data_IF_103200745689
#
_entry.id   IF_103200745689
#
_cell.length_a   1.000
_cell.length_b   1.000
_cell.length_c   1.000
_cell.angle_alpha   90.00
_cell.angle_beta   90.00
_cell.angle_gamma   90.00
#
_symmetry.space_group_name_H-M   'P 1'
#
loop_
_entity.id
_entity.type
_entity.pdbx_description
1 polymer ?
#
# COMPACT_ATOMS: atom_id res chain seq x y z
N UNK A 1 -9.90 16.11 -21.97
CA UNK A 1 -11.07 16.81 -21.98
C UNK A 1 -11.96 17.46 -21.11
N UNK A 2 -11.66 16.96 -19.71
CA UNK A 2 -12.69 17.38 -18.44
C UNK A 2 -12.16 19.17 -18.34
N UNK A 3 -10.65 19.14 -18.64
CA UNK A 3 -10.10 20.90 -18.45
C UNK A 3 -10.68 21.80 -19.82
N UNK A 4 -10.94 20.78 -20.51
CA UNK A 4 -11.10 22.05 -22.11
C UNK A 4 -12.85 21.97 -22.10
N UNK A 5 -13.74 21.60 -21.21
CA UNK A 5 -15.05 21.76 -21.24
C UNK A 5 -14.77 22.53 -19.74
N UNK A 6 -14.60 22.28 -19.20
CA UNK A 6 -14.19 23.57 -17.41
C UNK A 6 -13.88 24.83 -18.22
N UNK A 7 -12.52 24.98 -18.99
CA UNK A 7 -12.15 26.50 -19.44
C UNK A 7 -13.38 27.04 -20.45
N UNK A 8 -13.74 25.96 -21.23
CA UNK A 8 -15.17 26.40 -22.70
C UNK A 8 -16.40 27.29 -21.56
N UNK A 9 -16.58 26.00 -20.24
CA UNK A 9 -17.73 27.01 -19.34
C UNK A 9 -17.40 28.06 -18.57
N UNK A 10 -16.04 27.97 -17.93
CA UNK A 10 -15.72 29.12 -17.57
C UNK A 10 -15.83 30.64 -18.39
N UNK A 11 -14.86 30.56 -19.74
CA UNK A 11 -14.95 31.62 -20.62
C UNK A 11 -16.39 31.72 -20.98
N UNK A 12 -17.54 31.24 -21.40
CA UNK A 12 -18.67 31.28 -21.83
C UNK A 12 -19.30 31.46 -20.32
N UNK A 13 -19.36 31.53 -19.11
CA UNK A 13 -19.87 32.28 -17.99
C UNK A 13 -19.76 33.98 -18.39
N UNK A 14 -18.27 34.07 -18.02
CA UNK A 14 -17.42 35.18 -18.41
C UNK A 14 -18.07 36.33 -19.22
N UNK A 15 -18.23 35.46 -20.50
CA UNK A 15 -18.76 36.50 -21.83
C UNK A 15 -19.86 36.48 -21.59
N UNK A 16 -21.18 35.34 -20.60
CA UNK A 16 -22.47 35.71 -20.26
C UNK A 16 -22.24 36.62 -19.74
N UNK A 17 -21.59 36.80 -18.47
CA UNK A 17 -21.43 38.07 -17.15
C UNK A 17 -21.03 39.12 -18.05
N UNK A 18 -20.60 38.96 -18.64
CA UNK A 18 -19.80 40.99 -19.51
C UNK A 18 -20.93 41.63 -20.60
N UNK A 19 -21.81 40.29 -21.07
CA UNK A 19 -22.62 40.58 -22.46
C UNK A 19 -23.61 41.49 -21.17
N UNK A 20 -24.02 40.54 -19.95
CA UNK A 20 -25.55 41.06 -19.33
C UNK A 20 -24.97 42.48 -19.03
N UNK A 21 -23.68 42.91 -18.48
CA UNK A 21 -23.02 43.77 -17.71
C UNK A 21 -23.44 45.05 -18.83
N UNK A 22 -22.74 44.90 -20.15
CA UNK A 22 -22.89 45.78 -21.09
C UNK A 22 -24.30 46.15 -21.80
N UNK A 23 -25.32 45.02 -21.70
CA UNK A 23 -26.70 45.01 -21.52
C UNK A 23 -27.36 46.15 -20.67
N UNK A 24 -27.20 46.25 -19.51
CA UNK A 24 -27.11 47.01 -18.28
C UNK A 24 -27.04 48.43 -18.52
N UNK A 25 -25.84 48.83 -19.08
CA UNK A 25 -25.59 50.33 -19.32
C UNK A 25 -25.35 50.75 -20.16
N UNK A 26 -25.78 50.28 -21.59
CA UNK A 26 -26.27 50.58 -22.77
C UNK A 26 -26.70 49.55 -23.66
N UNK A 27 -27.99 49.96 -24.91
CA UNK A 27 -28.64 48.98 -25.04
C UNK A 27 -27.59 48.59 -26.73
N UNK A 28 -26.37 47.74 -26.16
CA UNK A 28 -26.08 46.92 -27.44
C UNK A 28 -26.53 45.79 -28.10
N UNK A 29 -27.69 45.87 -29.22
CA UNK A 29 -28.59 44.36 -29.72
C UNK A 29 -28.56 43.90 -29.98
N UNK A 30 -27.07 43.23 -30.12
CA UNK A 30 -25.79 41.88 -29.93
C UNK A 30 -26.20 41.27 -28.56
N UNK A 31 -26.22 41.91 -27.56
CA UNK A 31 -25.98 41.59 -26.19
C UNK A 31 -27.29 40.20 -25.81
N UNK A 32 -27.98 40.18 -25.83
CA UNK A 32 -29.43 39.47 -25.54
C UNK A 32 -29.07 38.21 -26.20
N UNK A 33 -28.93 37.84 -27.42
CA UNK A 33 -28.57 36.55 -28.35
C UNK A 33 -27.17 36.03 -27.85
N UNK A 34 -26.01 36.66 -27.93
CA UNK A 34 -24.99 36.65 -27.35
C UNK A 34 -25.01 35.60 -26.47
N UNK A 35 -25.68 36.57 -25.02
CA UNK A 35 -25.77 35.58 -23.62
C UNK A 35 -26.56 34.70 -23.65
N UNK A 36 -27.66 34.28 -24.45
CA UNK A 36 -28.54 32.90 -24.91
C UNK A 36 -27.57 32.36 -25.30
N UNK A 37 -26.61 32.31 -26.40
CA UNK A 37 -26.00 31.48 -27.09
C UNK A 37 -24.76 30.81 -26.07
N UNK A 38 -24.05 31.97 -25.07
CA UNK A 38 -23.34 31.15 -24.05
C UNK A 38 -23.94 30.64 -22.89
N UNK A 39 -24.90 30.56 -22.89
CA UNK A 39 -26.36 30.08 -21.64
C UNK A 39 -26.12 28.29 -21.99
N UNK A 40 -26.23 28.48 -23.55
CA UNK A 40 -26.55 27.15 -24.19
C UNK A 40 -25.06 26.35 -24.14
N UNK A 41 -24.21 27.03 -24.33
CA UNK A 41 -22.65 26.21 -24.17
C UNK A 41 -22.66 25.92 -23.03
N UNK A 42 -22.16 26.98 -22.12
CA UNK A 42 -22.38 26.30 -20.80
C UNK A 42 -23.23 25.00 -20.48
N UNK A 43 -24.28 25.22 -20.48
CA UNK A 43 -25.18 23.89 -20.21
C UNK A 43 -25.01 22.67 -21.04
N UNK A 44 -24.71 22.94 -22.73
CA UNK A 44 -23.91 21.60 -23.12
C UNK A 44 -22.59 21.11 -22.48
N UNK A 45 -21.93 22.21 -22.16
CA UNK A 45 -20.37 21.57 -21.62
C UNK A 45 -20.82 21.10 -20.89
N UNK A 46 -21.77 21.75 -19.47
CA UNK A 46 -22.44 21.32 -18.38
C UNK A 46 -22.87 19.44 -18.53
N UNK A 47 -23.44 19.21 -19.12
CA UNK A 47 -24.32 18.15 -19.46
C UNK A 47 -22.94 16.98 -20.22
N UNK A 48 -22.22 17.61 -21.09
CA UNK A 48 -21.42 16.77 -21.32
C UNK A 48 -20.30 16.63 -19.84
N UNK A 49 -20.21 16.88 -19.33
CA UNK A 49 -19.12 17.23 -17.99
C UNK A 49 -19.84 16.17 -17.59
N UNK A 50 -21.09 15.83 -17.06
CA UNK A 50 -21.77 14.62 -16.33
C UNK A 50 -21.34 13.66 -16.96
N UNK A 51 -21.18 13.47 -18.15
CA UNK A 51 -21.64 11.78 -19.53
C UNK A 51 -19.72 11.75 -19.32
N UNK A 52 -19.00 12.56 -18.82
CA UNK A 52 -17.61 12.07 -18.67
C UNK A 52 -17.10 10.86 -17.96
N UNK A 53 -16.73 9.42 -17.87
CA UNK A 53 -16.90 8.94 -16.83
C UNK A 53 -15.71 9.95 -15.82
N UNK A 54 -16.36 9.63 -14.45
CA UNK A 54 -15.66 9.77 -13.47
C UNK A 54 -14.75 8.65 -13.22
N UNK A 55 -13.26 8.88 -12.96
CA UNK A 55 -12.38 8.26 -12.48
C UNK A 55 -12.81 7.10 -11.78
N UNK A 56 -11.96 6.38 -11.08
CA UNK A 56 -12.37 4.92 -10.23
C UNK A 56 -12.37 5.66 -8.73
N UNK A 57 -13.36 4.51 -8.46
CA UNK A 57 -13.78 5.34 -7.03
C UNK A 57 -12.85 5.46 -5.85
N UNK A 58 -12.32 6.73 -5.34
CA UNK A 58 -11.06 5.94 -4.68
C UNK A 58 -11.15 4.80 -3.13
N UNK A 59 -12.82 4.79 -2.69
CA UNK A 59 -13.14 3.54 -1.75
C UNK A 59 -13.11 2.37 -2.62
N UNK A 60 -13.41 2.23 -3.78
CA UNK A 60 -13.20 1.08 -4.60
C UNK A 60 -11.99 0.63 -4.77
N UNK A 61 -11.11 1.61 -5.75
CA UNK A 61 -9.85 1.75 -5.32
C UNK A 61 -8.79 1.13 -4.02
N UNK A 62 -9.06 1.64 -2.81
CA UNK A 62 -8.55 0.69 -1.39
C UNK A 62 -9.23 -0.03 -1.29
N UNK A 63 -10.45 -0.68 -1.47
CA UNK A 63 -11.16 -2.26 -1.28
C UNK A 63 -10.79 -3.39 -1.92
N UNK A 64 -10.11 -2.95 -3.48
CA UNK A 64 -9.19 -3.77 -4.52
C UNK A 64 -7.97 -4.14 -4.10
N UNK A 65 -7.36 -2.72 -3.52
CA UNK A 65 -5.92 -3.00 -2.67
C UNK A 65 -5.92 -3.91 -2.01
N UNK A 66 -6.68 -3.76 -1.05
CA UNK A 66 -6.68 -4.35 0.17
C UNK A 66 -6.83 -5.93 -0.22
N UNK A 67 -7.92 -6.06 -0.89
CA UNK A 67 -8.26 -7.53 -1.17
C UNK A 67 -6.97 -8.15 -2.21
N UNK A 68 -6.16 -7.38 -3.12
CA UNK A 68 -4.95 -8.00 -3.70
C UNK A 68 -4.08 -8.29 -2.65
N UNK A 69 -3.89 -7.37 -1.36
CA UNK A 69 -2.72 -7.60 -0.38
C UNK A 69 -3.31 -8.68 0.38
N UNK A 70 -4.38 -8.85 0.69
CA UNK A 70 -4.92 -10.41 1.22
C UNK A 70 -4.56 -11.53 0.45
N UNK A 71 -4.87 -10.92 -0.54
CA UNK A 71 -4.32 -12.34 -1.49
C UNK A 71 -3.12 -12.93 -1.57
N UNK A 72 -2.13 -11.89 -1.78
CA UNK A 72 -0.73 -12.00 -1.49
C UNK A 72 -0.08 -12.40 -0.07
N UNK A 73 -0.43 -11.99 1.12
CA UNK A 73 -0.46 -12.88 1.86
C UNK A 73 -1.32 -14.10 2.34
N UNK A 74 -2.15 -14.28 2.01
CA UNK A 74 -2.77 -15.70 1.50
C UNK A 74 -1.99 -17.15 1.06
N UNK A 75 -1.37 -16.22 -0.39
CA UNK A 75 -0.46 -17.55 -0.68
C UNK A 75 1.04 -17.95 -0.31
N UNK A 76 1.61 -16.71 0.49
CA UNK A 76 2.22 -16.12 1.24
C UNK A 76 2.00 -18.03 2.74
N UNK A 77 1.40 -17.61 3.54
CA UNK A 77 0.36 -18.27 4.39
C UNK A 77 0.39 -19.71 3.92
N UNK A 78 0.05 -19.91 2.81
CA UNK A 78 -0.45 -21.43 2.67
C UNK A 78 0.94 -21.82 2.56
N UNK A 79 1.99 -21.60 1.67
CA UNK A 79 3.32 -21.96 1.11
C UNK A 79 4.08 -22.40 2.68
N UNK A 80 4.27 -20.88 3.82
CA UNK A 80 4.76 -21.30 5.10
C UNK A 80 4.02 -22.30 5.62
N UNK A 81 2.45 -23.00 5.50
CA UNK A 81 1.80 -23.58 6.32
C UNK A 81 1.97 -24.90 5.73
N UNK A 82 2.53 -25.28 5.04
CA UNK A 82 3.35 -26.46 3.67
C UNK A 82 4.87 -26.67 4.53
N UNK A 83 5.13 -25.74 4.21
CA UNK A 83 6.98 -25.96 4.66
C UNK A 83 7.21 -25.60 6.09
N UNK A 84 5.93 -25.18 6.62
CA UNK A 84 6.67 -25.40 8.42
C UNK A 84 5.30 -25.66 9.00
N UNK A 85 5.19 -26.51 8.98
CA UNK A 85 3.65 -27.21 9.35
C UNK A 85 3.75 -27.36 11.05
N UNK A 86 2.97 -27.03 11.97
CA UNK A 86 3.06 -26.93 13.34
C UNK A 86 4.11 -25.94 14.25
N UNK A 87 4.40 -24.95 13.19
CA UNK A 87 5.41 -23.59 13.73
C UNK A 87 4.27 -22.71 14.60
N UNK A 88 5.19 -22.07 15.36
CA UNK A 88 4.36 -20.75 16.11
C UNK A 88 5.26 -19.68 15.43
N UNK A 89 4.04 -19.09 14.93
CA UNK A 89 3.70 -17.55 14.04
C UNK A 89 4.19 -16.12 15.20
N UNK A 90 5.21 -15.78 15.13
CA UNK A 90 5.29 -13.96 15.38
C UNK A 90 5.03 -13.22 14.28
N UNK A 91 3.87 -12.06 14.28
CA UNK A 91 3.57 -11.59 12.61
C UNK A 91 3.86 -10.21 13.50
N UNK A 92 4.91 -9.64 12.81
CA UNK A 92 5.20 -7.71 12.75
C UNK A 92 4.74 -7.08 12.10
N UNK A 93 3.93 -6.35 12.56
CA UNK A 93 2.99 -5.46 12.26
C UNK A 93 3.15 -3.58 12.03
N UNK A 94 2.74 -3.03 11.52
CA UNK A 94 2.92 -1.62 11.69
C UNK A 94 2.31 -1.08 12.91
N UNK A 95 2.93 0.12 13.31
CA UNK A 95 2.34 0.44 14.73
C UNK A 95 0.78 0.82 14.01
N UNK A 96 0.15 0.72 15.54
CA UNK A 96 -1.41 1.00 15.30
C UNK A 96 -1.75 2.68 15.01
N UNK A 97 -0.90 3.72 16.11
CA UNK A 97 -1.33 4.58 16.11
C UNK A 97 -0.54 5.67 14.77
N UNK A 98 -0.02 5.04 13.65
CA UNK A 98 0.04 5.49 12.23
C UNK A 98 -1.13 5.60 11.47
N UNK A 99 -2.33 4.50 12.18
CA UNK A 99 -3.40 4.03 11.32
C UNK A 99 -2.89 4.17 9.45
N UNK A 100 -4.48 4.50 8.57
CA UNK A 100 -4.28 4.48 7.25
C UNK A 100 -3.03 4.80 6.96
N UNK A 101 -1.84 5.84 7.13
CA UNK A 101 -0.71 6.39 6.90
C UNK A 101 -0.09 5.42 6.51
N UNK A 102 0.14 4.28 6.71
CA UNK A 102 0.88 2.92 6.52
C UNK A 102 0.24 1.44 5.83
N UNK A 103 0.69 1.44 5.07
CA UNK A 103 -0.09 -0.27 4.54
C UNK A 103 0.06 -1.35 5.52
N UNK A 104 -1.38 -1.52 5.52
CA UNK A 104 -1.44 -2.57 6.71
C UNK A 104 -1.49 -2.05 7.86
N UNK A 105 -2.01 -0.76 7.98
CA UNK A 105 -2.29 -0.49 9.60
C UNK A 105 -3.51 -0.64 10.33
N UNK A 106 -3.95 -1.00 11.16
CA UNK A 106 -5.25 -1.66 11.84
C UNK A 106 -6.17 -0.21 12.82
N UNK A 107 -5.60 0.79 12.64
CA UNK A 107 -5.97 2.42 13.36
C UNK A 107 -7.56 1.62 13.91
N UNK A 108 -7.99 1.91 14.77
CA UNK A 108 -9.23 2.45 15.34
C UNK A 108 -10.40 1.08 15.07
N UNK A 109 -9.69 -0.51 14.68
CA UNK A 109 -10.43 -1.29 14.27
C UNK A 109 -10.31 -1.59 13.29
N UNK A 110 -9.62 -1.15 11.93
CA UNK A 110 -9.53 -1.25 10.38
C UNK A 110 -8.93 -2.37 10.12
N UNK A 111 -9.24 -3.50 8.75
CA UNK A 111 -9.06 -4.72 8.86
C UNK A 111 -7.14 -4.91 8.11
N UNK A 112 -6.89 -5.27 8.69
CA UNK A 112 -5.13 -5.38 8.67
C UNK A 112 -4.87 -6.80 7.38
N UNK A 113 -5.40 -6.85 5.69
CA UNK A 113 -5.39 -7.43 4.79
C UNK A 113 -3.99 -8.76 4.93
N UNK A 114 -3.11 -7.65 5.38
CA UNK A 114 -1.49 -9.14 5.65
C UNK A 114 -1.86 -9.86 6.24
N UNK A 115 -2.31 -9.31 7.17
CA UNK A 115 -2.42 -10.39 8.65
C UNK A 115 -3.81 -11.66 8.42
N UNK A 116 -4.29 -10.94 7.99
CA UNK A 116 -6.15 -11.63 7.81
C UNK A 116 -5.33 -12.61 6.64
N UNK A 117 -4.98 -12.45 5.44
CA UNK A 117 -4.44 -12.85 4.15
C UNK A 117 -3.44 -14.58 5.01
N UNK A 118 -2.63 -13.85 5.89
CA UNK A 118 -1.51 -14.85 6.23
C UNK A 118 -1.96 -15.85 7.26
N UNK A 119 -3.41 -15.41 8.35
CA UNK A 119 -3.74 -16.44 8.84
C UNK A 119 -4.90 -17.16 7.98
N UNK A 120 -5.24 -16.96 6.78
CA UNK A 120 -5.73 -17.80 5.83
C UNK A 120 -5.50 -18.81 5.72
N UNK A 121 -4.46 -18.26 5.13
CA UNK A 121 -3.12 -18.98 4.29
C UNK A 121 -2.74 -20.14 5.38
N UNK A 122 -2.59 -19.85 6.71
CA UNK A 122 -1.85 -20.15 7.65
C UNK A 122 -2.85 -21.98 8.18
N UNK A 123 -4.38 -21.19 8.24
CA UNK A 123 -5.38 -22.69 8.35
C UNK A 123 -5.07 -23.02 9.69
N UNK A 124 -4.85 -24.38 9.95
CA UNK A 124 -4.79 -24.67 11.34
C UNK A 124 -3.25 -25.15 11.51
N UNK A 125 -2.39 -25.26 10.53
CA UNK A 125 -0.94 -25.71 10.62
C UNK A 125 -0.05 -24.87 10.91
N UNK A 126 -0.49 -23.66 11.24
CA UNK A 126 0.60 -22.74 12.37
C UNK A 126 -0.18 -22.25 13.14
N UNK A 127 0.28 -21.70 14.44
CA UNK A 127 -0.01 -21.08 15.18
C UNK A 127 0.50 -19.58 15.16
N UNK A 128 -0.56 -18.52 15.72
CA UNK A 128 -0.12 -17.35 15.43
C UNK A 128 0.19 -16.94 17.22
N UNK A 129 1.21 -17.01 18.21
CA UNK A 129 1.09 -16.72 19.21
C UNK A 129 1.57 -15.23 19.14
N UNK A 130 1.81 -14.19 18.51
CA UNK A 130 1.02 -12.85 18.49
C UNK A 130 1.45 -12.13 17.68
N UNK A 131 0.74 -10.67 17.53
CA UNK A 131 1.06 -9.52 16.43
C UNK A 131 1.61 -8.24 17.57
N UNK A 132 2.93 -7.96 16.47
CA UNK A 132 3.83 -7.40 17.38
C UNK A 132 4.15 -6.01 16.15
N UNK A 133 4.22 -4.61 17.04
CA UNK A 133 4.60 -3.65 16.62
C UNK A 133 5.96 -2.98 16.55
N UNK A 134 6.65 -2.22 16.23
CA UNK A 134 7.71 -1.72 16.96
C UNK A 134 7.63 -0.42 17.52
N UNK A 135 7.71 0.06 18.55
CA UNK A 135 7.48 1.16 19.20
C UNK A 135 7.74 2.60 18.40
N UNK A 136 6.88 3.34 18.53
CA UNK A 136 7.14 4.70 17.62
C UNK A 136 8.17 5.69 18.31
N UNK A 137 9.37 6.34 17.99
CA UNK A 137 10.24 7.29 18.59
C UNK A 137 9.60 8.30 19.29
N UNK A 138 9.34 8.82 20.31
CA UNK A 138 8.54 10.04 21.34
C UNK A 138 8.74 11.47 20.56
N UNK A 139 9.49 11.37 19.50
CA UNK A 139 9.29 12.88 18.70
C UNK A 139 8.13 12.51 17.07
N UNK A 140 7.91 11.52 17.48
CA UNK A 140 6.65 10.58 16.35
C UNK A 140 5.49 10.52 16.58
N UNK A 141 5.63 9.63 18.32
CA UNK A 141 3.99 9.79 19.07
C UNK A 141 3.34 11.51 19.02
N UNK A 142 4.11 12.28 19.42
CA UNK A 142 3.61 13.67 19.34
C UNK A 142 2.84 14.41 17.79
N UNK A 143 4.22 13.82 17.34
CA UNK A 143 3.57 14.50 15.52
C UNK A 143 2.11 13.93 15.03
N UNK A 144 2.15 12.41 15.04
CA UNK A 144 0.97 11.33 14.66
C UNK A 144 -0.45 11.84 15.53
N UNK A 145 -0.16 12.21 16.84
CA UNK A 145 -1.42 12.95 17.82
C UNK A 145 -1.70 13.83 17.49
N UNK A 146 -0.52 14.75 16.98
CA UNK A 146 -1.23 16.12 16.74
C UNK A 146 -2.45 16.15 15.50
N UNK A 147 -2.19 15.29 14.64
CA UNK A 147 -2.91 14.91 13.43
C UNK A 147 -4.39 14.21 13.31
N UNK A 148 -4.20 13.66 14.33
CA UNK A 148 -5.32 12.39 14.83
C UNK A 148 -6.41 13.11 15.75
N UNK A 149 -6.54 14.43 15.67
CA UNK A 149 -7.45 14.78 16.43
C UNK A 149 -9.14 15.21 15.90
N UNK A 150 -10.30 15.04 16.68
CA UNK A 150 -11.85 14.82 16.35
C UNK A 150 -11.88 16.02 15.47
N UNK A 151 -11.15 16.90 14.47
CA UNK A 151 -11.37 17.52 13.41
C UNK A 151 -10.80 16.94 12.20
N UNK A 152 -10.51 15.68 11.40
CA UNK A 152 -10.32 14.61 11.33
C UNK A 152 -11.57 14.53 10.61
N UNK A 153 -12.06 15.41 9.83
CA UNK A 153 -13.62 15.05 9.33
C UNK A 153 -13.30 14.24 8.15
N UNK A 154 -14.05 13.07 8.08
CA UNK A 154 -14.01 11.94 7.08
C UNK A 154 -14.64 12.82 5.70
N UNK A 155 -13.81 13.76 5.02
CA UNK A 155 -13.95 14.11 3.58
C UNK A 155 -13.19 13.48 2.82
N UNK A 156 -12.90 13.03 1.02
CA UNK A 156 -12.44 12.60 0.26
C UNK A 156 -10.65 12.80 0.57
N UNK A 157 -10.32 11.81 1.20
CA UNK A 157 -9.02 12.03 1.18
C UNK A 157 -8.06 12.82 0.84
N UNK A 158 -7.82 14.07 1.83
CA UNK A 158 -7.43 14.84 1.67
C UNK A 158 -5.40 13.83 2.60
N UNK A 159 -4.84 13.08 1.43
CA UNK A 159 -3.29 12.89 2.09
C UNK A 159 -3.12 14.18 3.02
N UNK A 160 -3.10 13.69 4.65
CA UNK A 160 -2.39 15.09 5.39
C UNK A 160 -1.26 15.44 4.97
N UNK A 161 -0.81 16.63 4.86
CA UNK A 161 0.46 17.18 4.18
C UNK A 161 1.75 17.32 5.74
N UNK A 162 1.60 16.16 6.43
CA UNK A 162 2.52 15.27 7.05
C UNK A 162 3.14 14.47 6.40
N UNK A 163 4.59 14.53 6.71
CA UNK A 163 5.48 13.77 6.27
C UNK A 163 4.89 11.82 6.08
N UNK A 164 4.50 11.07 5.13
CA UNK A 164 4.90 9.89 4.78
C UNK A 164 5.79 9.28 5.83
N UNK A 165 5.20 8.37 7.02
CA UNK A 165 6.32 7.87 7.41
C UNK A 165 6.34 6.60 7.25
N UNK A 166 7.74 6.55 6.77
CA UNK A 166 7.91 5.55 5.85
C UNK A 166 8.36 4.41 7.22
N UNK A 167 8.30 3.06 6.82
CA UNK A 167 8.92 2.28 7.81
C UNK A 167 10.51 2.19 8.26
N UNK A 168 11.38 2.63 7.72
CA UNK A 168 12.86 2.83 8.09
C UNK A 168 13.20 4.12 9.19
N UNK A 169 12.07 4.61 9.38
CA UNK A 169 12.10 5.86 10.25
C UNK A 169 11.55 5.07 12.11
N UNK A 170 11.42 3.78 12.11
CA UNK A 170 10.86 3.25 13.29
C UNK A 170 11.00 1.78 13.42
N UNK A 171 11.03 1.04 11.96
CA UNK A 171 11.81 -0.28 12.20
C UNK A 171 13.56 -0.50 11.88
N UNK A 172 14.03 -0.46 12.90
CA UNK A 172 15.19 -0.44 13.16
C UNK A 172 16.07 -1.61 13.47
N UNK A 173 17.09 -1.91 13.16
CA UNK A 173 17.58 -3.30 13.76
C UNK A 173 17.53 -3.66 15.47
N UNK A 174 17.64 -2.98 16.17
CA UNK A 174 17.18 -2.44 17.44
C UNK A 174 16.12 -3.03 17.78
N UNK A 175 15.17 -2.36 17.24
CA UNK A 175 13.79 -2.60 17.62
C UNK A 175 13.04 -3.99 16.61
N UNK A 176 13.67 -4.55 15.95
CA UNK A 176 13.03 -5.64 15.71
C UNK A 176 14.02 -7.00 16.23
N UNK A 177 15.20 -7.03 16.73
CA UNK A 177 15.73 -7.82 17.57
C UNK A 177 15.01 -7.63 18.69
N UNK A 178 15.03 -6.25 19.77
CA UNK A 178 13.90 -6.41 20.69
C UNK A 178 12.99 -6.86 20.71
N UNK A 179 12.08 -6.89 19.69
CA UNK A 179 10.91 -7.31 19.42
C UNK A 179 10.81 -9.44 19.54
N UNK A 180 11.72 -9.62 18.42
CA UNK A 180 11.92 -11.18 18.49
C UNK A 180 12.56 -11.60 19.67
N UNK A 181 13.46 -10.77 20.44
CA UNK A 181 14.13 -11.17 21.55
C UNK A 181 13.02 -11.22 23.11
N UNK A 182 11.93 -10.68 22.92
CA UNK A 182 10.99 -10.73 24.06
C UNK A 182 9.35 -12.09 23.91
N UNK A 183 9.84 -13.06 22.37
CA UNK A 183 9.51 -14.07 22.00
C UNK A 183 10.41 -15.09 22.14
N UNK A 184 11.78 -15.04 22.20
CA UNK A 184 12.66 -16.36 21.88
C UNK A 184 11.96 -17.60 22.86
N UNK A 185 12.10 -18.41 22.24
CA UNK A 185 12.12 -19.97 22.45
C UNK A 185 10.37 -19.96 22.28
N UNK A 186 9.56 -19.26 22.05
CA UNK A 186 8.04 -19.13 22.44
C UNK A 186 7.30 -18.99 20.39
N UNK A 187 8.72 -18.75 19.26
CA UNK A 187 8.29 -18.61 17.84
C UNK A 187 9.54 -19.55 17.53
N UNK A 188 8.81 -19.75 16.45
CA UNK A 188 9.34 -20.78 15.66
C UNK A 188 9.75 -19.94 14.42
N UNK A 189 8.77 -19.16 13.66
CA UNK A 189 8.16 -18.20 12.35
C UNK A 189 8.28 -16.97 13.26
N UNK A 190 9.48 -15.79 12.38
CA UNK A 190 8.88 -14.49 12.42
C UNK A 190 7.87 -14.12 10.67
N UNK A 191 7.28 -13.63 10.91
CA UNK A 191 6.89 -13.07 9.93
C UNK A 191 6.42 -11.49 9.81
N UNK A 192 7.25 -10.70 9.15
CA UNK A 192 7.18 -9.32 9.17
C UNK A 192 6.21 -8.77 7.65
N UNK A 193 5.39 -8.06 7.86
CA UNK A 193 4.16 -7.30 7.10
C UNK A 193 4.83 -5.78 6.35
N UNK A 194 5.45 -5.22 7.54
CA UNK A 194 6.66 -4.21 6.94
C UNK A 194 7.83 -4.25 6.64
N UNK A 195 8.36 -5.54 6.20
CA UNK A 195 9.74 -5.70 5.39
C UNK A 195 10.88 -6.07 6.56
N UNK A 196 11.90 -5.24 6.40
CA UNK A 196 12.94 -5.28 7.42
C UNK A 196 13.69 -4.06 7.39
N UNK A 197 14.41 -3.63 8.34
CA UNK A 197 15.13 -2.73 8.52
C UNK A 197 16.07 -2.52 7.14
N UNK A 198 16.80 -1.13 7.17
CA UNK A 198 17.50 -0.53 6.48
C UNK A 198 19.19 -1.55 6.80
N UNK A 199 19.26 -1.24 7.88
CA UNK A 199 20.66 -1.32 8.62
C UNK A 199 20.71 -2.98 9.25
N UNK A 200 19.85 -3.99 8.21
CA UNK A 200 20.27 -5.50 8.26
C UNK A 200 21.16 -5.99 9.15
N UNK A 201 22.52 -5.14 8.60
CA UNK A 201 23.92 -5.56 9.09
C UNK A 201 23.92 -5.84 10.82
N UNK A 202 23.14 -4.90 11.30
CA UNK A 202 23.34 -4.69 12.11
C UNK A 202 22.43 -5.45 13.31
N UNK A 203 21.66 -6.61 12.71
CA UNK A 203 20.51 -6.91 12.97
C UNK A 203 21.26 -8.45 14.04
N UNK A 204 21.10 -8.36 15.40
CA UNK A 204 21.68 -9.59 15.95
C UNK A 204 20.90 -10.52 15.81
N UNK A 205 19.26 -10.99 15.29
CA UNK A 205 18.72 -11.85 14.85
C UNK A 205 19.52 -12.27 13.38
N UNK A 206 20.37 -11.54 12.74
CA UNK A 206 20.70 -11.89 11.53
C UNK A 206 21.78 -12.86 11.94
N UNK A 207 22.68 -12.22 13.19
CA UNK A 207 24.01 -12.93 13.80
C UNK A 207 23.69 -14.20 13.93
N UNK A 208 22.55 -14.23 14.40
CA UNK A 208 22.23 -15.69 15.88
C UNK A 208 22.26 -16.94 14.68
N UNK A 209 23.24 -17.92 15.28
CA UNK A 209 23.44 -19.04 14.68
C UNK A 209 21.84 -19.68 15.30
N UNK A 210 20.99 -19.33 15.94
CA UNK A 210 20.07 -20.29 16.58
C UNK A 210 18.89 -19.26 16.28
N UNK A 211 18.04 -19.22 15.64
CA UNK A 211 16.84 -18.24 14.94
C UNK A 211 15.77 -19.15 14.49
N UNK A 212 14.72 -18.34 14.62
CA UNK A 212 13.18 -18.83 13.84
C UNK A 212 13.44 -18.57 12.40
N UNK A 213 12.53 -19.01 11.86
CA UNK A 213 12.59 -18.48 10.17
C UNK A 213 12.15 -17.46 10.04
N UNK A 214 12.45 -16.56 9.17
CA UNK A 214 11.87 -15.31 8.75
C UNK A 214 11.11 -15.62 7.44
N UNK A 215 9.87 -14.75 7.06
CA UNK A 215 9.18 -14.78 5.92
C UNK A 215 8.61 -13.24 6.17
N UNK A 216 8.65 -12.76 4.98
CA UNK A 216 8.36 -11.34 4.25
C UNK A 216 6.85 -11.21 3.76
N UNK A 217 5.91 -10.77 4.06
CA UNK A 217 4.28 -10.64 2.93
C UNK A 217 4.96 -9.25 2.69
N UNK A 218 5.56 -8.35 2.93
CA UNK A 218 5.87 -7.50 1.79
C UNK A 218 7.55 -6.91 1.97
N UNK A 219 8.17 -6.06 1.37
CA UNK A 219 9.20 -5.41 0.99
C UNK A 219 10.14 -5.52 -0.22
N UNK A 220 11.41 -5.41 0.01
CA UNK A 220 11.98 -5.51 -1.45
C UNK A 220 13.16 -6.88 -1.33
N UNK A 221 13.19 -7.39 -2.14
CA UNK A 221 14.24 -8.08 -2.61
C UNK A 221 15.49 -7.84 -2.93
N UNK A 222 15.84 -6.82 -3.11
CA UNK A 222 17.36 -6.40 -3.48
C UNK A 222 18.29 -7.26 -3.37
N UNK A 223 18.81 -6.94 -1.86
CA UNK A 223 19.74 -7.96 -1.13
C UNK A 223 19.82 -9.50 -0.63
N UNK A 224 18.35 -9.34 -0.74
CA UNK A 224 18.16 -10.80 0.16
C UNK A 224 17.96 -11.89 -0.70
N UNK A 225 18.51 -12.28 -1.98
CA UNK A 225 18.59 -13.41 -2.79
C UNK A 225 19.74 -14.39 -2.23
N UNK A 226 20.52 -14.20 -1.81
CA UNK A 226 21.76 -15.27 -0.64
C UNK A 226 20.61 -15.60 0.31
N UNK A 227 19.64 -14.85 1.29
CA UNK A 227 19.20 -15.04 2.50
C UNK A 227 18.51 -16.07 1.95
N UNK A 228 17.39 -15.69 1.03
CA UNK A 228 16.70 -16.57 0.67
C UNK A 228 17.25 -18.18 -0.07
N UNK A 229 18.29 -18.09 -0.93
CA UNK A 229 18.81 -19.30 -1.55
C UNK A 229 19.34 -20.20 -0.16
N UNK A 230 19.71 -19.28 0.80
CA UNK A 230 20.28 -20.52 2.05
C UNK A 230 19.46 -20.02 3.25
N UNK A 231 18.15 -20.60 2.52
CA UNK A 231 16.42 -20.51 3.64
C UNK A 231 16.84 -19.78 4.99
N UNK A 232 17.55 -18.67 4.92
CA UNK A 232 16.90 -18.06 6.08
C UNK A 232 16.25 -17.30 5.84
N UNK A 233 15.31 -16.78 4.84
CA UNK A 233 13.83 -16.11 4.43
C UNK A 233 13.42 -17.43 4.20
N UNK A 234 12.30 -18.04 5.08
CA UNK A 234 11.96 -19.17 4.03
C UNK A 234 10.66 -19.19 2.84
N UNK A 235 10.55 -18.09 3.00
CA UNK A 235 9.57 -17.01 1.78
C UNK A 235 8.80 -15.47 1.70
N UNK A 236 9.34 -15.30 0.53
CA UNK A 236 8.73 -13.51 0.42
C UNK A 236 7.77 -13.40 -0.97
N UNK A 237 6.91 -12.39 -0.38
CA UNK A 237 6.04 -12.04 -1.42
C UNK A 237 6.53 -10.32 -1.98
N UNK A 238 6.91 -10.54 -3.22
CA UNK A 238 7.49 -9.05 -3.82
C UNK A 238 5.93 -8.96 -4.82
N UNK A 239 5.82 -7.41 -5.25
CA UNK A 239 5.35 -7.33 -6.27
C UNK A 239 6.14 -7.83 -7.58
N UNK A 240 5.79 -7.76 -8.49
CA UNK A 240 5.81 -8.56 -9.70
C UNK A 240 6.76 -7.27 -10.59
N UNK A 241 7.79 -7.34 -10.92
CA UNK A 241 8.36 -6.55 -11.85
C UNK A 241 7.83 -5.70 -13.22
N UNK A 242 7.92 -4.81 -13.71
CA UNK A 242 6.60 -4.39 -14.74
C UNK A 242 5.88 -4.43 -14.24
N UNK A 243 4.97 -4.55 -13.35
CA UNK A 243 3.35 -4.39 -12.86
C UNK A 243 3.09 -3.14 -13.25
N UNK A 244 2.47 -2.67 -13.75
CA UNK A 244 1.34 -1.32 -14.15
C UNK A 244 -0.02 -1.31 -13.13
N UNK A 245 -0.14 -0.67 -11.86
CA UNK A 245 -1.12 -0.06 -11.61
C UNK A 245 -2.18 -0.30 -12.22
N UNK A 246 -3.46 -1.08 -11.94
CA UNK A 246 -4.46 -1.23 -12.80
C UNK A 246 -5.57 -1.13 -11.24
N UNK A 247 -6.37 0.15 -11.20
CA UNK A 247 -7.81 0.16 -10.11
C UNK A 247 -8.69 -1.03 -10.47
N UNK A 248 -8.29 -1.91 -10.99
CA UNK A 248 -9.48 -3.22 -11.59
C UNK A 248 -9.42 -3.98 -10.27
N UNK A 249 -10.81 -4.54 -9.29
CA UNK A 249 -11.05 -5.60 -8.91
C UNK A 249 -10.19 -6.55 -9.42
N UNK A 250 -9.67 -7.62 -8.03
CA UNK A 250 -8.79 -8.67 -8.27
C UNK A 250 -9.70 -10.04 -9.27
N UNK A 251 -9.08 -10.63 -9.81
CA UNK A 251 -9.66 -11.86 -10.97
C UNK A 251 -10.89 -12.48 -9.34
N UNK A 252 -11.77 -13.64 -9.76
CA UNK A 252 -12.60 -14.43 -8.83
C UNK A 252 -11.37 -15.63 -8.65
N UNK A 253 -10.61 -16.00 -9.75
CA UNK A 253 -9.28 -17.05 -9.15
C UNK A 253 -8.44 -16.36 -8.58
N UNK A 254 -8.14 -16.77 -7.20
CA UNK A 254 -6.87 -16.21 -6.25
C UNK A 254 -5.57 -15.88 -7.09
N UNK A 255 -5.24 -17.84 -7.56
CA UNK A 255 -3.89 -17.82 -8.40
C UNK A 255 -3.35 -17.10 -9.61
N UNK A 256 -4.71 -16.36 -10.22
CA UNK A 256 -4.64 -15.62 -11.03
C UNK A 256 -4.35 -14.47 -11.01
N UNK A 257 -5.22 -14.06 -9.51
CA UNK A 257 -5.41 -12.68 -8.40
C UNK A 257 -3.74 -12.18 -8.57
N UNK A 258 -3.21 -13.33 -7.55
CA UNK A 258 -1.95 -13.42 -7.07
C UNK A 258 -1.04 -13.53 -8.39
N UNK A 259 -0.69 -14.07 -9.27
CA UNK A 259 0.49 -14.53 -10.35
C UNK A 259 0.17 -12.95 -11.20
N UNK A 260 -0.72 -12.10 -11.40
CA UNK A 260 -1.14 -11.13 -11.64
C UNK A 260 0.00 -9.85 -11.12
N UNK A 261 0.06 -9.73 -10.16
CA UNK A 261 0.62 -8.77 -9.24
C UNK A 261 1.75 -9.41 -8.50
N UNK A 262 1.96 -10.59 -7.99
CA UNK A 262 3.02 -10.66 -7.05
C UNK A 262 3.86 -11.86 -7.51
N UNK A 263 5.02 -12.26 -6.70
CA UNK A 263 6.04 -13.25 -7.17
C UNK A 263 6.21 -13.59 -5.79
N UNK A 264 6.32 -15.23 -5.50
CA UNK A 264 6.40 -15.55 -4.15
C UNK A 264 7.68 -16.38 -4.86
N UNK A 265 8.63 -15.67 -3.78
CA UNK A 265 10.62 -16.07 -3.93
C UNK A 265 10.69 -17.13 -2.77
N UNK A 266 11.22 -17.76 -3.34
CA UNK A 266 11.40 -19.45 -2.15
C UNK A 266 12.63 -19.95 -2.82
N UNK A 267 13.18 -20.82 -1.71
CA UNK A 267 14.64 -21.56 -2.07
C UNK A 267 14.60 -22.42 -3.01
N UNK A 268 13.00 -22.66 -3.69
CA UNK A 268 13.26 -23.82 -5.11
C UNK A 268 13.46 -22.31 -6.60
N UNK A 269 12.85 -21.29 -6.04
CA UNK A 269 12.32 -20.49 -7.55
C UNK A 269 13.69 -19.58 -7.71
N UNK A 270 14.21 -19.27 -6.81
CA UNK A 270 14.89 -17.60 -6.62
C UNK A 270 15.93 -17.39 -7.25
N UNK A 271 16.82 -18.57 -7.89
CA UNK A 271 17.66 -18.28 -9.21
C UNK A 271 17.41 -17.73 -10.00
N UNK A 272 15.88 -18.91 -10.24
CA UNK A 272 14.80 -18.94 -11.92
C UNK A 272 14.85 -17.49 -11.92
N UNK A 273 13.82 -16.79 -10.68
CA UNK A 273 13.27 -15.84 -11.30
C UNK A 273 14.12 -14.53 -10.86
N UNK A 274 15.98 -14.61 -10.18
CA UNK A 274 16.59 -13.47 -10.32
C UNK A 274 17.05 -13.51 -12.26
N UNK A 275 17.20 -15.05 -12.81
CA UNK A 275 17.40 -14.93 -14.50
C UNK A 275 16.14 -14.17 -14.87
N UNK A 276 15.12 -14.36 -14.68
CA UNK A 276 13.93 -13.70 -15.64
C UNK A 276 13.68 -12.25 -15.61
N UNK A 277 14.25 -12.13 -14.02
CA UNK A 277 13.65 -10.59 -13.42
C UNK A 277 15.14 -9.82 -12.84
N UNK A 278 15.93 -9.61 -14.04
CA UNK A 278 17.43 -8.96 -13.18
C UNK A 278 17.42 -8.18 -11.76
N UNK A 279 16.11 -6.99 -12.37
CA UNK A 279 15.88 -5.62 -11.77
C UNK A 279 14.69 -6.60 -9.82
N UNK A 280 15.07 -7.96 -9.93
CA UNK A 280 14.57 -8.18 -8.41
C UNK A 280 15.90 -7.84 -7.16
N UNK A 281 16.59 -8.34 -7.89
CA UNK A 281 17.85 -8.45 -7.43
C UNK A 281 19.22 -7.53 -7.36
N UNK A 282 19.70 -6.77 -6.60
CA UNK A 282 20.92 -6.11 -7.05
C UNK A 282 22.04 -6.90 -6.47
N UNK A 283 22.28 -7.72 -7.81
CA UNK A 283 23.43 -8.39 -7.38
C UNK A 283 24.59 -7.40 -6.66
N UNK A 284 25.00 -7.63 -5.59
CA UNK A 284 25.82 -7.24 -4.71
C UNK A 284 27.27 -7.12 -5.45
N UNK A 285 27.09 -7.15 -6.92
CA UNK A 285 28.61 -7.11 -6.98
C UNK A 285 29.93 -6.23 -6.28
N UNK A 286 30.84 -6.88 -5.04
CA UNK A 286 31.35 -6.12 -4.24
C UNK A 286 32.55 -5.91 -5.33
N UNK A 287 32.95 -4.80 -5.21
CA UNK A 287 34.51 -4.26 -5.21
C UNK A 287 34.30 -3.52 -3.84
#
# INVERSE_FOLDING_TARGET
MKTVLTIAMLVSGAVMLWSLHRHKTGYHPLAKPLAFVCAVIALLCALANMLVPRGPNPVDIMKNEMAYQRISAEALGAYLADKCPGARALIIVPPDELGWRVIDSGAGGQPRPLVEGLKAGFGDRITVVAEVAPELPEAWRKSVAAVSGPSAEQGPMAMPDGPMLMPEFYLTAEAFDALVERYRGRCDLVVSTIGLPQDLRGMKFWQSAIKPKLALAAGQAYELREAIRRNLIAGMVIQKPGFVPDYKRPPQDKTEAFAKRFLLLTTDNVDRIASEFAEVFIDGGGK
#
